data_IF_479713706379
#
_entry.id   IF_479713706379
#
_cell.length_a   1.000
_cell.length_b   1.000
_cell.length_c   1.000
_cell.angle_alpha   90.00
_cell.angle_beta   90.00
_cell.angle_gamma   90.00
#
_symmetry.space_group_name_H-M   'P 1'
#
loop_
_entity.id
_entity.type
_entity.pdbx_description
1 polymer ?
#
# COMPACT_ATOMS: atom_id res chain seq x y z
N UNK A 1 -10.34 6.06 -10.06
CA UNK A 1 -11.29 6.71 -9.17
C UNK A 1 -12.05 5.90 -7.36
N UNK A 2 -11.41 4.74 -7.42
CA UNK A 2 -12.18 3.98 -6.41
C UNK A 2 -10.85 4.48 -4.92
N UNK A 3 -10.06 4.68 -5.17
CA UNK A 3 -9.61 5.26 -3.70
C UNK A 3 -9.92 6.96 -3.58
N UNK A 4 -9.56 7.69 -4.65
CA UNK A 4 -10.27 9.40 -4.73
C UNK A 4 -11.56 9.28 -4.45
N UNK A 5 -12.77 8.09 -4.48
CA UNK A 5 -13.90 8.35 -3.95
C UNK A 5 -14.57 8.31 -2.51
N UNK A 6 -12.73 7.26 -1.62
CA UNK A 6 -13.35 6.88 -0.65
C UNK A 6 -12.81 8.65 0.37
N UNK A 7 -12.31 9.62 -0.14
CA UNK A 7 -12.16 11.12 0.43
C UNK A 7 -13.69 12.13 -0.31
N UNK A 8 -13.46 11.71 -1.31
CA UNK A 8 -14.51 12.21 -1.73
C UNK A 8 -16.31 12.72 -1.02
N UNK A 9 -16.54 10.93 -0.36
CA UNK A 9 -17.55 10.79 0.31
C UNK A 9 -17.66 11.78 1.46
N UNK A 10 -16.67 11.90 1.70
CA UNK A 10 -16.37 12.53 2.87
C UNK A 10 -16.85 14.23 2.79
N UNK A 11 -15.68 14.91 1.57
CA UNK A 11 -16.03 15.78 1.31
C UNK A 11 -17.17 16.39 1.26
N UNK A 12 -17.89 15.54 0.07
CA UNK A 12 -18.97 15.87 -0.33
C UNK A 12 -20.54 15.34 0.39
N UNK A 13 -20.23 15.20 1.81
CA UNK A 13 -20.88 14.75 2.77
C UNK A 13 -22.13 13.65 2.52
N UNK A 14 -21.31 12.30 1.76
CA UNK A 14 -22.05 11.39 1.69
C UNK A 14 -22.67 10.70 3.09
N UNK A 15 -24.16 10.51 3.16
CA UNK A 15 -25.13 10.19 4.47
C UNK A 15 -24.10 8.87 4.99
N UNK A 16 -23.76 8.09 3.66
CA UNK A 16 -23.76 6.57 4.21
C UNK A 16 -22.28 6.41 3.59
N UNK A 17 -21.05 6.32 4.20
CA UNK A 17 -19.63 6.75 3.28
C UNK A 17 -18.98 4.72 3.55
N UNK A 18 -18.72 4.60 2.47
CA UNK A 18 -18.02 3.02 2.05
C UNK A 18 -17.17 3.10 3.32
N UNK A 19 -15.96 3.89 3.21
CA UNK A 19 -15.08 3.85 4.41
C UNK A 19 -15.52 3.90 5.54
N UNK A 20 -14.63 2.57 6.71
CA UNK A 20 -15.18 2.66 7.77
C UNK A 20 -13.90 3.45 8.76
N UNK A 21 -14.42 3.75 9.97
CA UNK A 21 -13.22 4.88 10.49
C UNK A 21 -12.19 3.57 10.61
N UNK A 22 -10.96 3.91 10.82
CA UNK A 22 -9.87 3.06 10.71
C UNK A 22 -9.61 1.99 9.58
N UNK A 23 -10.61 2.03 8.68
CA UNK A 23 -10.12 1.36 7.29
C UNK A 23 -8.92 1.10 6.87
N UNK A 24 -8.13 0.27 7.35
CA UNK A 24 -6.67 0.20 6.80
C UNK A 24 -6.73 -0.06 5.50
N UNK A 25 -5.79 0.21 4.40
CA UNK A 25 -6.12 -0.22 2.99
C UNK A 25 -4.53 -0.97 2.54
N UNK A 26 -3.66 -0.73 2.88
CA UNK A 26 -2.63 -2.16 2.47
C UNK A 26 -1.66 -1.78 3.94
N UNK A 27 -0.73 -2.75 3.52
CA UNK A 27 0.85 -2.64 4.18
C UNK A 27 2.24 -2.84 3.29
N UNK A 28 3.27 -2.33 3.53
CA UNK A 28 4.17 -2.14 2.83
C UNK A 28 5.66 -2.65 3.69
N UNK A 29 6.30 -3.01 2.98
CA UNK A 29 8.17 -3.02 3.23
C UNK A 29 9.05 -2.88 2.49
N UNK A 30 10.19 -2.34 2.69
CA UNK A 30 11.05 -2.06 1.90
C UNK A 30 12.26 -2.51 2.64
N UNK A 31 13.13 -3.35 1.94
CA UNK A 31 14.16 -4.03 3.26
C UNK A 31 15.18 -4.39 2.48
N UNK A 32 16.20 -3.67 3.15
CA UNK A 32 17.49 -3.63 2.56
C UNK A 32 18.31 -5.00 3.35
N UNK A 33 18.59 -6.06 2.82
CA UNK A 33 18.85 -7.34 3.13
C UNK A 33 20.86 -7.49 3.78
N UNK A 34 20.97 -7.83 4.48
CA UNK A 34 22.07 -8.10 5.03
C UNK A 34 23.67 -8.08 4.47
N UNK A 35 24.26 -7.23 4.34
CA UNK A 35 25.86 -7.04 3.05
C UNK A 35 25.07 -6.40 1.92
N UNK A 36 23.84 -5.47 2.05
CA UNK A 36 23.41 -4.80 1.04
C UNK A 36 23.14 -5.79 -0.28
N UNK A 37 22.82 -7.74 0.11
CA UNK A 37 22.86 -8.39 -0.92
C UNK A 37 22.20 -8.29 -1.94
N UNK A 38 20.64 -7.23 -1.45
CA UNK A 38 19.38 -6.80 -1.97
C UNK A 38 18.74 -5.85 -1.74
N UNK A 39 17.80 -5.05 -2.07
CA UNK A 39 16.92 -4.10 -1.75
C UNK A 39 15.57 -5.17 -2.24
N UNK A 40 14.92 -5.28 -1.19
CA UNK A 40 13.48 -5.87 -1.30
C UNK A 40 12.24 -4.75 -1.60
N UNK A 41 11.50 -4.85 -2.22
CA UNK A 41 10.26 -4.36 -2.14
C UNK A 41 9.03 -4.80 -1.93
N UNK A 42 8.03 -4.43 -1.06
CA UNK A 42 7.07 -5.44 -1.16
C UNK A 42 5.92 -4.74 -0.64
N UNK A 43 4.76 -5.43 -1.45
CA UNK A 43 3.47 -4.50 -0.78
C UNK A 43 2.46 -5.09 -0.68
N UNK A 44 1.55 -5.30 0.16
CA UNK A 44 0.30 -6.47 0.35
C UNK A 44 -1.21 -4.92 0.59
N UNK A 45 -2.12 -5.76 -0.65
CA UNK A 45 -3.46 -4.85 -0.42
C UNK A 45 -4.12 -5.14 0.56
N UNK A 46 -4.79 -4.00 1.41
CA UNK A 46 -5.97 -4.65 1.80
C UNK A 46 -7.43 -4.29 1.30
N UNK A 47 -8.26 -5.37 0.35
CA UNK A 47 -9.42 -4.37 -0.10
C UNK A 47 -10.49 -5.32 0.36
N UNK A 48 -11.75 -5.03 -0.36
CA UNK A 48 -12.82 -5.75 -0.43
C UNK A 48 -12.88 -6.89 -1.15
N UNK A 49 -12.97 -8.26 -0.76
CA UNK A 49 -12.88 -9.43 -1.26
C UNK A 49 -13.50 -9.65 -2.90
N UNK A 50 -14.78 -8.59 -2.69
CA UNK A 50 -15.19 -8.85 -4.12
C UNK A 50 -14.37 -7.55 -5.50
N UNK A 51 -13.12 -7.37 -4.80
CA UNK A 51 -12.19 -6.98 -5.71
C UNK A 51 -11.51 -7.83 -6.05
N UNK A 52 -11.21 -9.11 -5.93
CA UNK A 52 -10.44 -10.02 -6.18
C UNK A 52 -9.87 -10.53 -8.21
N UNK A 53 -11.04 -10.06 -8.62
CA UNK A 53 -10.68 -10.18 -10.28
C UNK A 53 -9.22 -9.23 -10.49
N UNK A 54 -8.09 -10.11 -10.75
CA UNK A 54 -6.95 -9.47 -10.40
C UNK A 54 -6.11 -9.42 -11.79
N UNK A 55 -5.35 -8.47 -12.70
CA UNK A 55 -4.63 -8.64 -13.73
C UNK A 55 -3.41 -8.19 -13.34
N UNK A 56 -2.26 -8.40 -13.66
CA UNK A 56 -0.96 -8.08 -14.05
C UNK A 56 -1.01 -7.61 -15.19
N UNK A 57 -0.45 -5.93 -15.19
CA UNK A 57 -0.29 -5.68 -16.36
C UNK A 57 1.18 -4.88 -16.88
N UNK A 58 1.24 -5.49 -18.10
CA UNK A 58 2.49 -4.58 -18.68
C UNK A 58 2.41 -3.59 -19.90
N UNK A 59 2.47 -2.40 -19.53
CA UNK A 59 2.37 -1.38 -20.58
C UNK A 59 3.56 -1.03 -21.12
N UNK A 60 3.69 -0.78 -22.80
CA UNK A 60 4.73 -0.21 -23.29
C UNK A 60 3.96 0.53 -24.18
N UNK A 61 4.19 1.77 -24.12
CA UNK A 61 4.00 2.91 -24.77
C UNK A 61 4.89 3.49 -25.44
N UNK A 62 4.93 3.88 -26.95
CA UNK A 62 5.64 4.85 -27.52
C UNK A 62 5.25 6.45 -27.42
N UNK A 63 5.02 6.69 -26.17
CA UNK A 63 4.19 8.34 -25.74
C UNK A 63 5.57 9.14 -26.13
N UNK A 64 5.47 10.27 -26.39
CA UNK A 64 6.36 11.53 -25.72
C UNK A 64 6.53 12.19 -24.81
N UNK A 65 7.39 12.69 -24.13
CA UNK A 65 7.32 13.61 -23.28
C UNK A 65 6.46 15.39 -23.38
N UNK A 66 6.29 15.43 -24.50
CA UNK A 66 6.12 16.86 -25.48
C UNK A 66 5.30 16.14 -25.87
N UNK A 67 4.28 17.24 -26.89
CA UNK A 67 3.58 16.75 -28.34
C UNK A 67 4.98 17.76 -29.08
N UNK A 68 6.06 18.52 -28.71
CA UNK A 68 6.43 19.11 -29.55
C UNK A 68 8.48 18.44 -29.62
N UNK A 69 8.59 17.47 -28.71
CA UNK A 69 9.74 16.82 -28.50
C UNK A 69 9.88 15.68 -28.59
N UNK A 70 11.22 15.34 -29.64
CA UNK A 70 11.25 14.00 -29.98
C UNK A 70 11.28 13.23 -28.47
N UNK A 71 11.89 13.34 -27.65
CA UNK A 71 12.53 12.56 -26.19
C UNK A 71 11.09 11.71 -26.01
N UNK A 72 11.64 10.04 -25.76
CA UNK A 72 11.09 8.94 -25.21
C UNK A 72 10.33 9.23 -23.68
N UNK A 73 9.48 8.56 -23.07
CA UNK A 73 8.97 9.04 -21.89
C UNK A 73 9.74 8.30 -20.85
N UNK A 74 10.51 9.13 -19.98
CA UNK A 74 11.25 8.29 -19.09
C UNK A 74 10.91 6.41 -18.18
N UNK A 75 9.29 6.42 -18.21
CA UNK A 75 8.52 5.55 -17.48
C UNK A 75 7.77 5.21 -18.71
N UNK A 76 8.13 4.88 -20.20
CA UNK A 76 7.59 4.39 -21.39
C UNK A 76 6.78 2.96 -20.90
N UNK A 77 7.94 2.41 -20.45
CA UNK A 77 7.11 0.49 -19.91
C UNK A 77 7.30 0.73 -18.39
N UNK A 78 5.61 0.01 -18.15
CA UNK A 78 5.22 0.01 -16.28
C UNK A 78 4.88 -1.42 -16.59
N UNK A 79 5.19 -2.12 -15.51
CA UNK A 79 4.54 -3.48 -15.09
C UNK A 79 3.87 -3.39 -13.33
N UNK A 80 2.83 -3.77 -13.51
CA UNK A 80 2.44 -3.56 -12.13
C UNK A 80 0.83 -4.25 -11.60
N UNK A 81 0.44 -4.09 -10.81
CA UNK A 81 -0.60 -4.94 -10.01
C UNK A 81 -1.87 -4.24 -10.72
N UNK A 82 -2.54 -4.64 -11.01
CA UNK A 82 -4.16 -4.13 -11.14
C UNK A 82 -5.23 -4.95 -11.22
N UNK A 83 -6.59 -4.44 -12.10
CA UNK A 83 -8.03 -4.79 -12.34
C UNK A 83 -8.18 -4.70 -13.69
N UNK A 84 -9.40 -5.30 -13.38
CA UNK A 84 -10.20 -5.44 -15.30
C UNK A 84 -10.60 -4.07 -14.94
N UNK A 85 -10.48 -2.96 -16.56
CA UNK A 85 -10.90 -1.81 -16.58
C UNK A 85 -10.17 -0.57 -15.89
N UNK A 86 -9.38 -1.28 -15.07
CA UNK A 86 -8.73 0.27 -14.90
C UNK A 86 -7.48 0.11 -15.17
N UNK A 87 -7.25 1.38 -15.19
CA UNK A 87 -5.99 1.53 -16.42
C UNK A 87 -4.10 2.24 -15.78
N UNK A 88 -4.76 1.75 -14.15
CA UNK A 88 -3.82 2.32 -13.57
C UNK A 88 -3.87 1.21 -12.45
N UNK A 89 -2.80 1.44 -11.48
CA UNK A 89 -2.97 -0.10 -10.24
C UNK A 89 -3.96 -0.18 -9.97
N UNK A 90 -4.38 0.89 -8.74
CA UNK A 90 -5.01 0.99 -8.05
C UNK A 90 -4.77 0.72 -6.49
N UNK A 91 -4.07 -0.71 -6.40
CA UNK A 91 -3.02 -1.21 -5.15
C UNK A 91 -2.56 0.09 -4.29
N UNK A 92 -1.60 0.58 -4.33
CA UNK A 92 -0.27 0.77 -5.62
C UNK A 92 0.71 0.31 -5.57
N UNK A 93 1.36 -0.46 -6.99
CA UNK A 93 2.77 -0.99 -6.75
C UNK A 93 3.02 -0.89 -8.31
N UNK A 94 4.19 -0.61 -8.68
CA UNK A 94 4.49 -0.35 -9.95
C UNK A 94 6.01 -0.22 -10.14
N UNK A 95 6.64 -1.32 -11.04
CA UNK A 95 8.08 -1.35 -11.76
C UNK A 95 7.91 -0.79 -13.16
N UNK A 96 8.91 0.38 -13.36
CA UNK A 96 8.57 1.53 -14.29
C UNK A 96 10.42 1.49 -15.09
N UNK A 97 10.41 1.65 -16.41
CA UNK A 97 11.66 1.74 -17.36
C UNK A 97 12.26 2.63 -16.66
N UNK A 98 12.34 3.79 -16.23
CA UNK A 98 12.96 4.88 -15.37
C UNK A 98 14.31 4.39 -14.90
N UNK A 99 13.68 2.95 -14.10
CA UNK A 99 14.15 2.62 -12.92
C UNK A 99 13.82 2.69 -11.64
N UNK A 100 12.36 2.93 -11.32
CA UNK A 100 11.69 3.60 -10.38
C UNK A 100 10.80 2.47 -9.91
N UNK A 101 10.79 2.14 -8.67
CA UNK A 101 9.59 1.41 -8.17
C UNK A 101 8.52 2.19 -7.27
N UNK A 102 7.84 2.20 -7.55
CA UNK A 102 6.46 2.90 -6.72
C UNK A 102 5.40 2.38 -6.28
N UNK A 103 5.13 2.73 -4.80
CA UNK A 103 4.04 2.13 -4.43
C UNK A 103 3.68 3.02 -2.78
N UNK A 104 2.55 2.54 -2.34
CA UNK A 104 2.03 3.63 -1.46
C UNK A 104 1.46 3.04 -0.15
N UNK A 105 0.89 2.96 0.85
CA UNK A 105 -0.33 2.74 1.80
C UNK A 105 -1.19 4.34 2.01
N UNK A 106 -2.76 3.89 1.95
CA UNK A 106 -3.48 4.85 2.27
C UNK A 106 -3.55 5.45 3.47
N UNK A 107 -3.15 6.40 3.90
CA UNK A 107 -3.14 7.56 4.97
C UNK A 107 -4.69 8.13 5.33
N UNK A 108 -5.36 8.53 4.73
CA UNK A 108 -6.60 9.25 4.43
C UNK A 108 -6.45 10.66 5.39
N UNK A 109 -7.30 10.76 5.73
CA UNK A 109 -7.69 12.52 6.38
C UNK A 109 -9.24 12.45 7.58
N UNK A 110 -8.69 12.46 8.72
CA UNK A 110 -9.99 12.72 9.93
C UNK A 110 -10.11 14.05 10.39
N UNK A 111 -9.46 14.85 9.82
CA UNK A 111 -9.88 16.41 10.01
C UNK A 111 -10.89 17.24 9.19
N UNK A 112 -11.75 16.67 9.18
CA UNK A 112 -12.90 17.45 8.50
C UNK A 112 -12.62 19.10 7.63
N UNK A 113 -11.70 19.93 8.48
CA UNK A 113 -11.33 21.70 8.40
C UNK A 113 -10.60 21.21 6.65
N UNK A 114 -10.14 20.59 6.75
CA UNK A 114 -9.56 20.36 5.15
C UNK A 114 -9.96 20.00 3.88
N UNK A 115 -11.26 19.47 4.20
CA UNK A 115 -12.01 19.29 2.98
C UNK A 115 -12.28 20.20 2.15
N UNK A 116 -11.95 21.71 2.36
CA UNK A 116 -12.58 22.79 1.93
C UNK A 116 -11.59 23.09 0.94
N UNK A 117 -10.13 22.21 1.15
CA UNK A 117 -9.10 22.39 0.08
C UNK A 117 -9.47 21.13 -1.43
N UNK A 118 -10.60 20.22 -1.40
CA UNK A 118 -10.85 19.20 -2.02
C UNK A 118 -12.07 20.04 -3.09
N UNK A 119 -11.36 20.72 -4.31
CA UNK A 119 -12.32 21.47 -5.48
C UNK A 119 -12.04 20.38 -6.62
N UNK A 120 -13.29 21.41 -7.21
CA UNK A 120 -13.40 20.77 -9.01
C UNK A 120 -12.42 20.89 -9.97
N UNK A 121 -12.28 22.59 -10.07
CA UNK A 121 -10.91 23.84 -10.15
C UNK A 121 -9.23 23.34 -10.07
N UNK A 122 -8.85 23.35 -10.61
CA UNK A 122 -6.84 23.93 -9.83
C UNK A 122 -6.60 22.38 -9.40
N UNK A 123 -7.46 21.29 -9.09
CA UNK A 123 -6.88 20.10 -8.77
C UNK A 123 -6.87 18.70 -10.26
N UNK A 124 -6.29 17.78 -9.91
CA UNK A 124 -5.98 16.88 -10.43
C UNK A 124 -6.22 15.32 -10.21
N UNK A 125 -7.20 14.50 -10.08
CA UNK A 125 -7.74 13.36 -9.22
C UNK A 125 -6.14 12.58 -9.22
N UNK A 126 -5.83 12.10 -7.99
CA UNK A 126 -4.95 11.62 -7.44
C UNK A 126 -4.55 10.14 -8.42
N UNK A 127 -5.32 9.50 -9.03
CA UNK A 127 -4.59 8.18 -10.24
C UNK A 127 -3.94 8.47 -11.74
N UNK A 128 -4.62 9.65 -11.66
CA UNK A 128 -4.04 10.94 -13.12
C UNK A 128 -2.42 11.45 -12.53
N UNK A 129 -2.68 12.17 -11.48
CA UNK A 129 -1.21 12.31 -11.19
C UNK A 129 -0.09 11.01 -10.76
N UNK A 130 -0.66 10.05 -10.17
CA UNK A 130 0.28 8.96 -10.13
C UNK A 130 0.31 8.25 -11.38
N UNK A 131 -0.66 8.65 -13.12
CA UNK A 131 0.17 8.06 -13.73
C UNK A 131 1.13 8.90 -14.54
N UNK A 132 0.73 10.15 -14.67
CA UNK A 132 1.78 11.10 -14.98
C UNK A 132 3.06 11.11 -14.37
N UNK A 133 3.22 11.17 -13.06
CA UNK A 133 4.81 10.86 -12.65
C UNK A 133 5.13 9.48 -12.49
N UNK A 134 4.38 8.49 -12.68
CA UNK A 134 5.15 7.50 -13.62
C UNK A 134 5.57 7.49 -14.75
N UNK A 135 5.23 8.05 -15.54
CA UNK A 135 5.31 8.03 -16.78
C UNK A 135 6.65 9.62 -16.97
N UNK A 136 6.64 10.51 -16.86
CA UNK A 136 7.60 11.51 -16.53
C UNK A 136 8.87 11.22 -15.94
N UNK A 137 8.83 11.09 -14.43
CA UNK A 137 9.98 10.95 -13.83
C UNK A 137 10.92 10.05 -13.77
N UNK A 138 11.94 10.67 -14.25
CA UNK A 138 13.50 10.28 -14.36
C UNK A 138 13.98 9.28 -12.48
N UNK A 139 14.19 10.43 -11.55
CA UNK A 139 14.60 10.39 -10.00
C UNK A 139 13.26 9.99 -9.11
N UNK A 140 13.41 9.45 -7.75
CA UNK A 140 12.53 9.96 -6.89
C UNK A 140 12.08 11.29 -6.49
N UNK A 141 13.03 12.15 -6.71
CA UNK A 141 12.53 13.57 -6.59
C UNK A 141 11.87 14.10 -7.74
N UNK A 142 11.62 13.65 -8.91
CA UNK A 142 11.14 14.15 -10.40
C UNK A 142 9.33 13.95 -9.64
N UNK A 143 9.90 12.63 -9.61
CA UNK A 143 8.45 12.06 -9.16
C UNK A 143 7.16 12.53 -7.86
N UNK A 144 8.05 12.85 -6.54
CA UNK A 144 7.70 13.63 -5.46
C UNK A 144 7.03 14.84 -6.06
N UNK A 145 7.93 15.84 -7.42
CA UNK A 145 8.05 17.12 -7.78
C UNK A 145 6.55 16.97 -8.15
N UNK A 146 6.54 16.17 -9.81
CA UNK A 146 5.65 16.14 -10.26
C UNK A 146 4.23 16.03 -9.40
N UNK A 147 4.10 14.47 -8.58
CA UNK A 147 2.80 14.08 -8.16
C UNK A 147 2.39 15.22 -7.91
N UNK A 148 3.18 15.95 -6.47
CA UNK A 148 2.73 17.20 -5.90
C UNK A 148 1.95 18.01 -6.49
N UNK A 149 1.93 18.09 -8.09
CA UNK A 149 1.57 19.04 -8.59
C UNK A 149 -0.39 19.80 -8.68
N UNK A 150 -1.01 19.92 -8.30
CA UNK A 150 -2.07 20.08 -8.50
C UNK A 150 -3.14 18.96 -7.65
N UNK A 151 -2.51 19.13 -6.02
CA UNK A 151 -2.79 17.99 -4.96
C UNK A 151 -4.49 18.22 -4.82
N UNK A 152 -5.13 17.03 -5.52
CA UNK A 152 -6.91 16.72 -4.81
C UNK A 152 -7.14 17.00 -3.74
N UNK A 153 -6.22 16.38 -2.82
CA UNK A 153 -6.84 16.34 -1.34
C UNK A 153 -7.57 14.61 -1.52
N UNK A 154 -7.75 13.90 -2.42
CA UNK A 154 -8.05 12.71 -2.62
C UNK A 154 -7.57 11.75 -2.42
N UNK A 155 -7.27 10.24 -2.64
CA UNK A 155 -6.59 9.45 -2.43
C UNK A 155 -5.72 9.59 -1.68
N UNK A 156 -5.84 9.89 -0.73
CA UNK A 156 -4.31 10.72 0.65
C UNK A 156 -3.16 9.22 0.98
N UNK A 157 -2.20 9.34 0.32
CA UNK A 157 -1.55 8.24 0.68
C UNK A 157 -0.19 8.60 0.83
N UNK A 158 0.51 7.78 1.69
CA UNK A 158 1.75 7.68 1.69
C UNK A 158 2.45 6.81 0.37
N UNK A 159 3.21 7.54 -0.27
CA UNK A 159 4.12 7.56 -1.23
C UNK A 159 5.15 6.81 -1.20
N UNK A 160 5.99 5.77 -1.49
CA UNK A 160 7.48 5.53 -1.59
C UNK A 160 8.06 5.13 -2.70
N UNK A 161 9.18 5.50 -3.29
CA UNK A 161 10.07 5.46 -4.35
C UNK A 161 11.66 5.16 -4.81
N UNK A 162 11.32 4.12 -5.05
CA UNK A 162 12.91 3.13 -4.43
C UNK A 162 13.35 3.22 -6.01
N UNK A 163 14.77 4.04 -6.18
CA UNK A 163 15.20 4.07 -7.61
C UNK A 163 16.26 3.09 -7.72
N UNK A 164 16.11 2.15 -8.30
CA UNK A 164 16.99 1.03 -8.18
C UNK A 164 18.60 1.63 -9.37
N UNK A 165 18.47 2.60 -10.37
CA UNK A 165 19.68 2.79 -10.33
C UNK A 165 20.79 3.80 -9.42
N UNK A 166 20.32 3.37 -8.51
CA UNK A 166 21.35 3.92 -6.99
C UNK A 166 21.46 2.82 -6.29
N UNK A 167 20.83 1.61 -6.46
CA UNK A 167 21.43 0.51 -5.88
C UNK A 167 22.00 -0.54 -6.79
N UNK A 168 23.22 -1.20 -6.05
CA UNK A 168 23.76 -2.37 -6.58
C UNK A 168 24.25 -3.18 -5.30
N UNK A 169 23.89 -4.37 -5.93
CA UNK A 169 24.15 -5.49 -5.00
C UNK A 169 25.52 -5.44 -4.17
N UNK A 170 25.80 -5.81 -3.39
CA UNK A 170 27.02 -5.90 -2.56
C UNK A 170 28.10 -4.33 -2.71
N UNK A 171 27.31 -3.29 -3.26
CA UNK A 171 28.05 -2.05 -2.57
C UNK A 171 27.22 -1.06 -1.79
N UNK A 172 28.27 -0.97 -0.88
CA UNK A 172 28.24 0.13 0.15
C UNK A 172 27.96 1.66 -0.16
N UNK A 173 28.61 2.08 -1.41
CA UNK A 173 28.19 3.34 -1.62
C UNK A 173 27.28 3.58 -2.32
N UNK A 174 25.73 3.86 -1.44
CA UNK A 174 24.77 4.08 -1.75
C UNK A 174 24.69 5.35 -1.54
N UNK A 175 24.01 6.38 -2.79
CA UNK A 175 23.61 7.77 -2.56
C UNK A 175 22.32 8.36 -2.17
N UNK A 176 22.23 8.94 -1.57
CA UNK A 176 20.84 9.83 -1.55
C UNK A 176 20.15 9.90 -2.87
N UNK A 177 18.99 10.16 -2.67
CA UNK A 177 18.01 9.57 -3.80
C UNK A 177 17.55 8.54 -4.03
N UNK A 178 18.17 7.17 -3.52
CA UNK A 178 17.67 5.95 -3.75
C UNK A 178 16.37 5.77 -2.83
N UNK A 179 16.01 7.18 -2.22
CA UNK A 179 14.60 6.58 -1.29
C UNK A 179 13.84 7.64 -1.06
N UNK A 180 13.01 8.18 -1.74
CA UNK A 180 12.23 9.09 -1.76
C UNK A 180 10.89 8.88 -0.89
N UNK A 181 10.12 9.43 0.01
CA UNK A 181 8.89 8.91 0.96
C UNK A 181 7.91 10.73 1.17
N UNK A 182 7.13 10.90 0.19
CA UNK A 182 6.02 11.66 0.12
C UNK A 182 4.72 11.28 0.30
N UNK A 183 4.04 12.03 1.27
CA UNK A 183 2.82 12.02 2.09
C UNK A 183 1.85 12.96 1.54
N UNK A 184 0.42 12.71 1.50
CA UNK A 184 -0.69 13.98 0.96
C UNK A 184 -1.83 13.80 1.79
N UNK A 185 -2.32 14.55 2.01
CA UNK A 185 -3.55 15.21 2.71
C UNK A 185 -3.88 16.20 1.76
N UNK A 186 -5.40 17.24 2.36
CA UNK A 186 -6.09 17.69 1.62
C UNK A 186 -5.26 19.21 2.21
N UNK A 187 -4.55 19.56 0.40
CA UNK A 187 -4.02 21.02 1.22
C UNK A 187 -2.63 21.09 1.32
N UNK A 188 -1.78 20.03 1.86
CA UNK A 188 -0.61 19.63 2.09
C UNK A 188 -0.16 18.50 1.64
N UNK A 189 1.26 19.13 1.10
CA UNK A 189 1.99 17.67 0.81
C UNK A 189 3.20 17.63 1.21
N UNK A 190 3.86 16.74 1.95
CA UNK A 190 5.56 16.73 2.34
C UNK A 190 6.16 15.72 1.97
N UNK A 191 7.47 15.83 1.60
CA UNK A 191 8.14 15.04 0.86
C UNK A 191 9.69 15.34 1.42
N UNK A 192 10.62 13.90 2.01
CA UNK A 192 11.87 13.84 2.00
C UNK A 192 12.84 12.54 1.67
N UNK A 193 14.00 12.90 0.91
CA UNK A 193 14.68 11.38 0.84
C UNK A 193 15.20 10.84 2.02
N UNK A 194 14.74 9.74 2.22
CA UNK A 194 15.13 8.42 3.35
C UNK A 194 15.80 7.89 3.27
N UNK A 195 16.77 8.05 2.54
CA UNK A 195 18.10 7.18 2.41
C UNK A 195 18.72 6.89 3.16
N UNK A 196 19.22 7.96 4.08
CA UNK A 196 20.21 7.85 5.27
C UNK A 196 19.17 6.95 6.05
N UNK A 197 17.71 7.11 6.83
CA UNK A 197 17.03 6.68 7.30
C UNK A 197 16.98 4.82 6.65
N UNK A 198 16.50 4.65 5.44
CA UNK A 198 16.36 3.22 5.23
C UNK A 198 17.82 2.36 5.69
N UNK A 199 19.34 3.14 4.93
CA UNK A 199 20.49 2.39 5.44
C UNK A 199 20.90 2.26 7.04
N UNK A 200 20.55 2.87 7.86
CA UNK A 200 20.65 3.00 9.33
C UNK A 200 19.62 1.65 10.11
N UNK A 201 18.16 1.87 9.46
CA UNK A 201 17.41 0.95 9.94
C UNK A 201 17.50 -0.17 9.22
N UNK A 202 17.82 -0.54 8.00
CA UNK A 202 17.95 -2.16 7.32
C UNK A 202 16.44 -1.81 6.59
N UNK A 203 15.50 -1.18 7.16
CA UNK A 203 13.97 -1.35 6.42
C UNK A 203 13.57 0.10 6.52
N UNK A 204 12.59 0.18 5.76
CA UNK A 204 11.01 0.93 6.04
C UNK A 204 9.96 0.72 6.01
N UNK A 205 9.19 0.38 6.68
CA UNK A 205 6.93 0.32 6.75
C UNK A 205 6.48 0.91 6.84
N UNK A 206 5.15 0.59 5.94
CA UNK A 206 4.07 1.61 5.73
C UNK A 206 3.13 1.27 6.50
N UNK A 207 1.68 1.33 7.01
CA UNK A 207 0.83 0.67 7.07
C UNK A 207 -0.33 1.30 7.61
N UNK A 208 -0.40 2.24 6.66
CA UNK A 208 -2.10 3.32 6.55
C UNK A 208 -1.45 4.51 7.70
N UNK A 209 -0.85 4.81 8.68
CA UNK A 209 -0.67 5.76 9.14
C UNK A 209 0.48 6.71 9.11
N UNK A 210 0.01 8.04 9.08
CA UNK A 210 1.60 8.82 8.29
C UNK A 210 2.36 9.21 9.57
N UNK A 211 3.78 9.47 8.69
CA UNK A 211 5.19 9.04 9.24
C UNK A 211 5.57 10.54 9.35
N UNK A 212 5.39 11.55 8.06
CA UNK A 212 5.22 12.98 9.08
C UNK A 212 4.64 13.88 10.13
N UNK A 213 5.22 14.22 11.13
CA UNK A 213 4.50 14.54 12.40
C UNK A 213 3.47 15.86 11.71
N UNK A 214 3.89 16.73 11.14
CA UNK A 214 2.98 18.37 10.03
C UNK A 214 2.50 17.25 9.65
N UNK A 215 1.83 16.22 8.71
CA UNK A 215 0.69 15.06 8.46
C UNK A 215 -0.24 14.46 9.30
N UNK A 216 0.47 13.82 9.92
CA UNK A 216 0.18 13.44 11.12
C UNK A 216 -0.57 14.31 12.36
N UNK A 217 -0.19 15.08 12.35
CA UNK A 217 -0.84 16.18 13.01
C UNK A 217 -2.13 17.18 12.47
N UNK A 218 -1.60 17.39 10.88
CA UNK A 218 -2.61 18.19 10.36
C UNK A 218 -4.19 17.40 9.93
N UNK A 219 -4.13 15.75 9.64
CA UNK A 219 -4.78 14.81 9.53
C UNK A 219 -5.70 14.65 10.57
N UNK A 220 -5.60 15.19 11.81
CA UNK A 220 -6.59 14.47 13.04
C UNK A 220 -6.21 13.26 14.06
N UNK A 221 -4.85 12.77 13.24
CA UNK A 221 -4.81 11.66 14.11
C UNK A 221 -4.50 11.77 15.59
N UNK A 222 -3.73 13.00 16.00
CA UNK A 222 -3.94 13.12 17.15
C UNK A 222 -5.08 12.93 17.89
N UNK A 223 -6.52 13.14 17.68
CA UNK A 223 -7.56 12.91 18.22
C UNK A 223 -8.19 11.58 18.11
N UNK A 224 -7.47 10.74 16.91
CA UNK A 224 -8.26 9.47 16.90
C UNK A 224 -7.23 8.88 17.91
N UNK A 225 -5.42 8.79 18.40
CA UNK A 225 -5.01 8.46 19.60
C UNK A 225 -5.43 9.11 20.80
N UNK A 226 -5.81 9.88 21.06
CA UNK A 226 -6.32 10.86 22.29
C UNK A 226 -7.55 9.90 22.72
N UNK A 227 -8.82 9.24 21.16
CA UNK A 227 -9.70 8.70 21.90
C UNK A 227 -10.04 7.26 21.98
N UNK A 228 -8.86 6.50 20.55
CA UNK A 228 -8.82 5.15 20.81
C UNK A 228 -7.68 4.32 21.21
N UNK A 229 -6.49 5.36 21.61
CA UNK A 229 -5.06 4.82 22.12
C UNK A 229 -4.23 4.74 20.52
N UNK A 230 -3.18 3.39 21.34
CA UNK A 230 -2.25 2.89 20.63
C UNK A 230 -2.67 2.78 19.20
N UNK A 231 -3.73 2.23 18.83
CA UNK A 231 -3.90 1.87 17.35
C UNK A 231 -3.59 2.62 16.42
N UNK A 232 -4.07 3.87 16.83
CA UNK A 232 -3.64 5.41 15.62
C UNK A 232 -2.44 5.89 15.82
N UNK A 233 -1.50 5.27 16.51
CA UNK A 233 0.23 5.71 16.88
C UNK A 233 0.52 5.46 15.90
N UNK A 234 1.95 6.09 15.51
CA UNK A 234 2.63 5.71 14.31
C UNK A 234 3.82 4.76 14.84
N UNK A 235 4.15 4.42 15.90
CA UNK A 235 4.87 3.31 16.24
C UNK A 235 4.41 2.10 17.37
N UNK A 236 3.18 2.54 17.74
CA UNK A 236 2.19 1.75 19.15
C UNK A 236 1.22 0.84 18.19
N UNK A 237 1.09 0.95 16.66
CA UNK A 237 0.11 0.54 16.38
C UNK A 237 0.07 -1.27 15.82
N UNK A 238 -0.16 -2.09 16.17
CA UNK A 238 -0.36 -3.26 16.06
C UNK A 238 1.14 -3.90 14.33
N UNK A 239 0.52 -3.14 13.54
CA UNK A 239 1.73 -3.15 12.33
C UNK A 239 2.91 -3.14 12.20
N UNK A 240 3.20 -1.72 13.03
CA UNK A 240 4.34 -0.88 13.55
C UNK A 240 5.20 -2.03 14.53
N UNK A 241 4.54 -2.23 15.37
CA UNK A 241 5.20 -3.13 16.51
C UNK A 241 5.55 -5.11 15.64
N UNK A 242 4.56 -5.44 14.98
CA UNK A 242 4.96 -6.48 14.08
C UNK A 242 6.17 -6.47 12.90
N UNK A 243 5.99 -5.46 12.43
CA UNK A 243 6.90 -5.38 11.67
C UNK A 243 8.11 -4.75 12.43
N UNK A 244 8.25 -4.16 12.88
CA UNK A 244 9.54 -3.78 14.71
C UNK A 244 9.94 -5.10 14.93
N UNK A 245 9.23 -6.10 15.12
CA UNK A 245 9.55 -7.49 15.69
C UNK A 245 10.41 -8.23 14.71
N UNK A 246 9.68 -8.30 13.84
CA UNK A 246 10.04 -9.37 13.00
C UNK A 246 11.07 -9.22 11.26
N UNK A 247 11.06 -7.77 11.29
CA UNK A 247 11.81 -7.44 9.91
C UNK A 247 13.23 -8.07 9.55
N UNK A 248 13.58 -7.88 10.80
CA UNK A 248 15.44 -8.63 10.73
C UNK A 248 15.39 -10.04 10.31
N UNK A 249 14.05 -10.83 10.62
CA UNK A 249 14.06 -12.16 10.25
C UNK A 249 13.68 -12.03 8.49
N UNK A 250 13.94 -11.01 8.08
CA UNK A 250 13.57 -11.18 6.60
C UNK A 250 14.45 -10.94 6.00
N UNK A 251 15.20 -12.34 5.33
CA UNK A 251 16.55 -12.25 4.92
C UNK A 251 16.63 -12.72 3.12
N UNK A 252 15.69 -13.04 2.40
CA UNK A 252 15.61 -13.40 1.37
C UNK A 252 14.34 -13.59 0.93
N UNK A 253 14.26 -13.54 0.03
CA UNK A 253 12.67 -13.39 -1.50
C UNK A 253 11.24 -14.37 -0.43
N UNK A 254 11.45 -15.39 0.12
CA UNK A 254 10.98 -16.31 0.93
C UNK A 254 10.47 -16.02 1.98
N UNK A 255 11.36 -15.68 2.87
CA UNK A 255 11.28 -14.63 4.81
C UNK A 255 10.39 -13.40 3.93
N UNK A 256 10.64 -12.66 3.38
CA UNK A 256 9.37 -11.58 3.02
C UNK A 256 8.31 -11.78 2.59
N UNK A 257 8.00 -12.82 1.23
CA UNK A 257 6.60 -13.55 1.61
C UNK A 257 6.03 -13.92 2.91
N UNK A 258 6.83 -14.51 3.79
CA UNK A 258 5.98 -14.75 4.99
C UNK A 258 5.37 -13.71 5.78
N UNK A 259 6.97 -12.61 6.26
CA UNK A 259 5.69 -11.68 6.87
C UNK A 259 5.32 -10.88 6.23
N UNK A 260 5.07 -10.57 4.41
CA UNK A 260 3.97 -9.95 4.07
C UNK A 260 2.49 -10.47 3.78
N UNK A 261 2.59 -11.96 4.43
CA UNK A 261 1.00 -12.65 4.60
C UNK A 261 1.19 -13.09 5.48
N UNK A 262 1.49 -12.27 6.34
CA UNK A 262 2.19 -12.56 8.36
C UNK A 262 0.22 -12.37 8.73
N UNK A 263 -0.44 -13.37 8.83
CA UNK A 263 -1.87 -13.08 9.93
C UNK A 263 -1.47 -14.16 10.81
N UNK A 264 -1.29 -13.68 12.34
CA UNK A 264 -1.76 -15.19 13.11
C UNK A 264 -2.54 -14.89 14.44
N UNK A 265 -3.18 -14.05 14.07
CA UNK A 265 -4.50 -13.09 14.92
C UNK A 265 -4.79 -13.83 16.30
N UNK A 266 -5.12 -15.01 16.08
CA UNK A 266 -5.40 -16.07 17.43
C UNK A 266 -4.59 -16.23 18.36
N UNK A 267 -2.79 -16.09 17.94
CA UNK A 267 -1.92 -16.39 19.08
C UNK A 267 -0.48 -15.71 19.34
N UNK A 268 -0.45 -14.35 18.12
CA UNK A 268 -0.22 -13.45 18.12
C UNK A 268 -0.54 -12.45 19.14
N UNK A 269 0.08 -11.82 20.57
CA UNK A 269 -0.09 -10.83 21.38
C UNK A 269 -0.05 -9.49 20.79
N UNK A 270 0.48 -9.41 19.14
CA UNK A 270 0.29 -8.20 18.65
C UNK A 270 -1.22 -7.84 18.30
N UNK A 271 -1.70 -9.25 18.14
CA UNK A 271 -2.73 -9.12 17.11
C UNK A 271 -4.72 -8.62 18.30
N UNK A 272 -3.80 -8.64 19.89
CA UNK A 272 -5.15 -8.54 20.61
C UNK A 272 -5.36 -6.57 20.61
N UNK A 273 -6.87 -6.52 20.70
CA UNK A 273 -7.12 -5.13 20.38
C UNK A 273 -7.90 -4.82 22.18
N UNK A 274 -7.48 -3.58 22.53
CA UNK A 274 -8.21 -3.39 23.74
C UNK A 274 -9.55 -2.77 23.64
N UNK A 275 -10.24 -3.29 24.68
CA UNK A 275 -11.72 -3.02 24.26
C UNK A 275 -12.94 -4.30 23.61
N UNK A 276 -11.94 -4.98 22.77
CA UNK A 276 -12.31 -5.97 22.09
C UNK A 276 -12.54 -7.08 22.81
N UNK A 277 -14.44 -7.77 22.37
CA UNK A 277 -14.54 -8.91 22.80
C UNK A 277 -15.28 -10.07 21.75
N UNK A 278 -14.21 -10.78 21.51
CA UNK A 278 -12.92 -11.28 21.96
C UNK A 278 -11.72 -10.62 21.69
N UNK A 279 -10.93 -10.30 22.78
CA UNK A 279 -9.75 -9.93 21.71
C UNK A 279 -8.74 -9.76 20.90
N UNK A 280 -8.22 -11.13 20.46
CA UNK A 280 -7.75 -11.17 19.71
C UNK A 280 -8.55 -10.76 17.66
N UNK A 281 -8.05 -9.93 17.18
CA UNK A 281 -8.49 -9.49 16.11
C UNK A 281 -7.55 -9.79 14.85
N UNK A 282 -8.15 -9.87 13.50
CA UNK A 282 -7.56 -10.94 12.18
C UNK A 282 -7.45 -8.96 11.37
N UNK A 283 -7.80 -7.87 11.88
CA UNK A 283 -7.31 -6.55 11.57
C UNK A 283 -6.19 -6.33 11.93
N UNK A 284 -5.48 -6.85 13.23
CA UNK A 284 -4.48 -6.60 13.86
C UNK A 284 -3.24 -6.91 13.23
N UNK A 285 -2.82 -7.44 12.05
CA UNK A 285 -1.77 -8.28 11.55
C UNK A 285 -1.34 -7.54 10.05
N UNK A 286 -0.28 -8.28 9.41
CA UNK A 286 0.32 -7.71 8.07
C UNK A 286 -0.56 -7.81 7.37
N UNK A 287 -1.15 -8.77 6.89
CA UNK A 287 -2.14 -9.16 5.60
C UNK A 287 -3.51 -9.25 6.90
N UNK A 288 -4.08 -8.52 7.12
CA UNK A 288 -5.60 -8.57 7.17
C UNK A 288 -6.49 -9.86 7.17
N UNK A 289 -7.42 -10.25 8.00
CA UNK A 289 -8.64 -11.55 7.77
C UNK A 289 -9.83 -10.46 8.43
N UNK A 290 -10.47 -9.71 8.32
CA UNK A 290 -11.02 -9.05 9.05
C UNK A 290 -12.28 -10.24 9.08
N UNK A 291 -12.91 -10.36 7.47
CA UNK A 291 -13.94 -11.99 7.73
C UNK A 291 -14.02 -12.85 9.00
N UNK A 292 -12.46 -13.34 9.60
CA UNK A 292 -12.21 -14.17 10.20
C UNK A 292 -13.18 -13.35 11.91
N UNK A 293 -13.00 -12.55 11.90
CA UNK A 293 -13.69 -11.95 13.61
C UNK A 293 -15.22 -12.61 13.59
N UNK A 294 -15.54 -12.70 14.79
CA UNK A 294 -17.34 -12.89 14.90
C UNK A 294 -18.01 -11.76 14.92
N UNK A 295 -19.33 -12.22 13.94
CA UNK A 295 -20.00 -11.10 13.70
C UNK A 295 -20.54 -10.36 14.89
N UNK A 296 -20.99 -11.09 15.77
CA UNK A 296 -21.63 -10.87 17.14
C UNK A 296 -20.15 -10.39 18.27
N UNK A 297 -18.95 -9.53 17.90
CA UNK A 297 -17.77 -9.37 19.14
C UNK A 297 -18.29 -7.49 19.42
N UNK A 298 -17.86 -7.59 19.77
CA UNK A 298 -17.60 -6.13 20.71
C UNK A 298 -16.50 -5.56 19.99
N UNK A 299 -16.36 -4.31 19.08
CA UNK A 299 -15.16 -3.52 18.67
C UNK A 299 -15.44 -2.06 19.05
N UNK A 300 -14.49 -1.48 18.95
CA UNK A 300 -14.35 0.00 19.39
C UNK A 300 -14.90 1.02 18.13
N UNK A 301 -14.25 0.61 17.25
CA UNK A 301 -14.74 1.13 15.73
C UNK A 301 -14.79 0.16 14.91
N UNK A 302 -14.96 0.85 13.49
CA UNK A 302 -15.42 -0.19 12.05
C UNK A 302 -14.94 -0.83 11.86
N UNK A 303 -13.69 -0.40 11.50
CA UNK A 303 -12.11 -1.43 11.00
C UNK A 303 -11.97 -2.40 11.77
N UNK A 304 -12.30 -2.94 12.48
CA UNK A 304 -12.18 -4.05 13.49
C UNK A 304 -13.40 -4.95 14.06
N UNK A 305 -14.12 -4.74 13.21
CA UNK A 305 -15.23 -5.39 12.98
C UNK A 305 -15.43 -6.89 11.89
N UNK A 306 -16.16 -7.30 11.83
CA UNK A 306 -16.15 -8.45 10.85
C UNK A 306 -16.85 -7.90 9.42
N UNK A 307 -15.69 -8.47 8.30
CA UNK A 307 -15.92 -8.01 7.22
C UNK A 307 -15.30 -8.31 5.94
N UNK A 308 -16.05 -8.43 4.10
CA UNK A 308 -15.26 -9.10 3.40
C UNK A 308 -14.22 -8.39 3.14
N UNK A 309 -13.47 -8.16 4.12
CA UNK A 309 -11.72 -7.16 3.95
C UNK A 309 -11.18 -7.45 4.55
N UNK A 310 -9.40 -7.37 3.88
CA UNK A 310 -8.13 -7.64 4.47
C UNK A 310 -7.70 -7.46 3.48
N UNK A 311 -6.38 -8.35 3.84
CA UNK A 311 -5.22 -8.65 2.39
C UNK A 311 -5.66 -9.28 1.43
N UNK A 312 -5.42 -9.05 0.18
CA UNK A 312 -5.79 -9.83 -1.04
C UNK A 312 -5.20 -10.03 -2.01
N UNK A 313 -3.75 -9.72 -1.32
CA UNK A 313 -2.75 -10.07 -2.43
C UNK A 313 -1.02 -10.33 -1.57
N UNK A 314 0.13 -10.14 -2.21
CA UNK A 314 1.08 -9.56 -1.78
C UNK A 314 1.85 -9.29 -3.19
N UNK A 315 2.69 -8.07 -3.30
CA UNK A 315 3.92 -7.89 -4.76
C UNK A 315 4.91 -7.90 -4.29
N UNK A 316 6.23 -8.50 -4.74
CA UNK A 316 7.49 -8.49 -4.30
C UNK A 316 8.35 -7.92 -5.85
N UNK A 317 8.95 -7.30 -5.00
CA UNK A 317 10.20 -7.15 -6.37
C UNK A 317 11.90 -6.96 -5.70
N UNK A 318 12.72 -7.60 -6.23
CA UNK A 318 14.18 -7.17 -6.35
C UNK A 318 14.55 -6.75 -7.05
N UNK A 319 16.25 -6.48 -6.94
CA UNK A 319 16.87 -5.96 -7.89
C UNK A 319 17.00 -6.40 -9.13
N UNK A 320 17.02 -7.95 -9.02
CA UNK A 320 16.86 -8.78 -10.54
C UNK A 320 15.72 -8.36 -11.04
N UNK A 321 14.91 -8.97 -10.08
CA UNK A 321 13.59 -8.62 -10.83
C UNK A 321 13.01 -7.62 -11.26
N UNK A 322 13.61 -6.24 -10.86
CA UNK A 322 12.95 -5.08 -11.13
C UNK A 322 13.98 -4.71 -12.85
N UNK A 323 14.43 -5.69 -13.16
CA UNK A 323 15.02 -5.16 -14.32
C UNK A 323 15.00 -5.79 -15.57
N UNK A 324 13.62 -6.67 -14.82
CA UNK A 324 12.61 -7.82 -16.09
C UNK A 324 11.65 -7.18 -15.76
N UNK A 325 11.35 -6.14 -15.24
CA UNK A 325 9.89 -5.88 -14.89
C UNK A 325 8.82 -7.07 -14.00
N UNK A 326 9.98 -8.01 -13.54
CA UNK A 326 9.40 -9.00 -12.74
C UNK A 326 9.15 -9.04 -11.50
N UNK A 327 7.99 -9.59 -10.96
CA UNK A 327 7.36 -9.75 -9.39
C UNK A 327 7.32 -10.85 -9.03
N UNK A 328 7.49 -11.37 -8.14
CA UNK A 328 6.46 -12.62 -7.02
C UNK A 328 5.60 -11.76 -6.70
N UNK A 329 4.30 -12.33 -7.10
CA UNK A 329 3.10 -11.92 -6.96
C UNK A 329 2.00 -13.40 -6.28
N UNK A 330 1.11 -12.99 -5.19
CA UNK A 330 0.27 -14.01 -4.50
C UNK A 330 -0.99 -13.18 -4.78
N UNK A 331 -2.21 -14.24 -5.15
CA UNK A 331 -3.34 -13.27 -4.86
C UNK A 331 -4.29 -14.33 -3.73
N UNK A 332 -5.23 -13.37 -3.40
CA UNK A 332 -6.43 -13.83 -2.19
C UNK A 332 -5.74 -13.47 -0.87
N UNK A 333 -6.70 -13.66 0.09
CA UNK A 333 -6.12 -13.35 1.38
C UNK A 333 -5.58 -14.29 1.91
N UNK A 334 -4.60 -14.20 2.89
CA UNK A 334 -3.57 -14.82 3.60
C UNK A 334 -4.28 -16.14 4.25
N UNK A 335 -3.39 -17.58 3.96
CA UNK A 335 -3.87 -18.43 4.40
C UNK A 335 -2.39 -19.34 4.80
N UNK A 336 -1.48 -18.72 5.54
CA UNK A 336 -0.07 -19.37 5.96
C UNK A 336 -0.54 -20.08 7.36
N UNK A 337 -1.63 -18.88 8.03
CA UNK A 337 -1.65 -19.68 9.61
C UNK A 337 -3.58 -19.49 10.46
N UNK A 338 -3.51 -19.40 9.07
CA UNK A 338 -5.39 -18.96 9.31
C UNK A 338 -5.71 -19.76 7.83
N UNK A 339 -7.52 -20.12 8.27
CA UNK A 339 -8.11 -20.90 7.01
C UNK A 339 -8.13 -20.50 5.82
N UNK A 340 -7.69 -20.85 4.56
CA UNK A 340 -7.86 -20.56 3.07
C UNK A 340 -9.25 -19.96 3.22
N UNK A 341 -9.63 -18.26 2.54
CA UNK A 341 -11.13 -18.15 1.91
C UNK A 341 -11.91 -18.51 1.19
N UNK A 342 -12.97 -19.03 1.64
CA UNK A 342 -13.63 -19.81 0.67
C UNK A 342 -15.29 -19.04 0.66
N UNK A 343 -15.87 -18.71 -0.48
CA UNK A 343 -16.70 -17.84 -0.60
C UNK A 343 -18.12 -19.04 0.01
N UNK A 344 -18.59 -19.80 -0.54
CA UNK A 344 -19.50 -20.79 0.19
C UNK A 344 -19.48 -21.28 1.02
N UNK A 345 -18.49 -20.70 2.16
CA UNK A 345 -18.53 -21.47 3.61
C UNK A 345 -18.46 -20.23 4.66
N UNK A 346 -18.28 -18.91 3.69
CA UNK A 346 -18.21 -17.80 4.76
C UNK A 346 -19.71 -16.94 4.88
N UNK A 347 -19.35 -16.20 5.88
CA UNK A 347 -20.51 -15.24 5.98
C UNK A 347 -21.10 -14.57 4.47
N UNK A 348 -20.56 -14.07 3.61
CA UNK A 348 -20.78 -13.65 2.45
C UNK A 348 -20.60 -14.43 0.76
N UNK A 349 -21.52 -15.60 1.29
CA UNK A 349 -21.44 -16.75 0.06
C UNK A 349 -22.54 -15.57 -0.91
N UNK A 350 -23.49 -15.14 -0.62
CA UNK A 350 -24.46 -14.10 -1.13
C UNK A 350 -24.05 -12.92 -2.17
N UNK A 351 -22.96 -12.98 -1.34
CA UNK A 351 -21.93 -11.18 -2.39
C UNK A 351 -21.74 -11.32 -3.68
N UNK A 352 -22.19 -11.28 -4.81
CA UNK A 352 -21.88 -11.11 -6.21
C UNK A 352 -19.85 -11.09 -6.32
N UNK A 353 -19.58 -12.21 -6.61
CA UNK A 353 -18.28 -12.79 -6.90
C UNK A 353 -17.98 -13.19 -8.17
N UNK A 354 -18.48 -12.59 -9.00
CA UNK A 354 -18.33 -13.10 -10.99
C UNK A 354 -17.48 -13.77 -11.08
N UNK A 355 -16.54 -14.39 -11.73
CA UNK A 355 -14.99 -15.14 -12.48
C UNK A 355 -14.35 -15.38 -11.11
N UNK A 356 -14.42 -15.16 -10.01
CA UNK A 356 -13.63 -15.87 -8.48
C UNK A 356 -13.86 -17.42 -8.34
N UNK A 357 -12.51 -17.85 -8.35
CA UNK A 357 -12.73 -19.21 -7.53
C UNK A 357 -13.24 -19.15 -6.06
N UNK A 358 -13.75 -20.40 -5.88
CA UNK A 358 -15.10 -20.52 -4.75
C UNK A 358 -13.32 -20.84 -3.46
N UNK A 359 -12.62 -21.19 -3.60
CA UNK A 359 -11.51 -21.37 -2.99
C UNK A 359 -10.22 -20.59 -2.77
N UNK A 360 -9.60 -19.65 -2.41
CA UNK A 360 -8.38 -18.87 -2.62
C UNK A 360 -7.53 -19.47 -1.55
N UNK A 361 -6.77 -20.47 -2.30
CA UNK A 361 -5.32 -21.14 -1.47
C UNK A 361 -4.24 -21.31 -2.55
N UNK A 362 -3.74 -20.16 -3.13
CA UNK A 362 -3.38 -19.44 -4.09
C UNK A 362 -1.43 -19.67 -3.75
N UNK A 363 -0.67 -20.02 -4.36
CA UNK A 363 0.88 -19.88 -3.90
C UNK A 363 1.15 -18.84 -4.88
N UNK A 364 2.31 -18.32 -4.10
CA UNK A 364 3.03 -16.78 -4.88
C UNK A 364 3.28 -17.46 -6.09
N UNK A 365 3.32 -17.05 -7.19
CA UNK A 365 4.07 -17.09 -8.74
C UNK A 365 5.11 -16.09 -8.95
N UNK A 366 5.70 -16.34 -9.75
CA UNK A 366 6.92 -15.45 -10.83
C UNK A 366 6.40 -14.69 -11.78
N UNK A 367 6.26 -14.00 -11.80
CA UNK A 367 5.36 -13.07 -13.36
C UNK A 367 6.52 -12.97 -13.83
N UNK A 368 6.59 -13.07 -15.30
CA UNK A 368 7.49 -13.18 -16.19
C UNK A 368 6.67 -12.50 -17.29
N UNK A 369 7.32 -11.91 -18.27
CA UNK A 369 6.27 -11.17 -19.39
C UNK A 369 7.64 -12.20 -20.37
N UNK A 370 6.51 -12.56 -21.52
CA UNK A 370 6.80 -13.17 -22.67
C UNK A 370 7.25 -11.94 -23.41
N UNK A 371 8.09 -11.39 -24.40
CA UNK A 371 8.74 -11.04 -25.42
C UNK A 371 7.76 -10.34 -25.88
#
# INVERSE_FOLDING_TARGET
MGGDLEDLESALNKSSKTRLLGSGSCSALIKLLPNNKDLLVSHDTWNTYQAMLRIMKKYIFAFKTSPLDNDSLPGGTQAFSSYPGSIFSGDDFYILSSGLVTLETTIGNSNPALWKFVRPTGTVMEWLRNIVANRLATTGQDWVEIFSKYNSGTYNNQWMIVDYNLFTPGQTDIKDGLFVVLEQIPGLVVYRDKTQELLKNGYWASYNIPYYVEIFNASGCNKLVEKYGPWFSLDQNPRAQIFKRNQTHVIDLESMVRLMRYNNFKADPLSKCDGCDPPQNGENAISARSDLNPANGTYPFGALKQRPHGGTDMKLTSYEMFRQYGMLAASGPTWDQVPPFQWSTSPYEDLLHMGHPDVWAFKPIKVTWTP
#
